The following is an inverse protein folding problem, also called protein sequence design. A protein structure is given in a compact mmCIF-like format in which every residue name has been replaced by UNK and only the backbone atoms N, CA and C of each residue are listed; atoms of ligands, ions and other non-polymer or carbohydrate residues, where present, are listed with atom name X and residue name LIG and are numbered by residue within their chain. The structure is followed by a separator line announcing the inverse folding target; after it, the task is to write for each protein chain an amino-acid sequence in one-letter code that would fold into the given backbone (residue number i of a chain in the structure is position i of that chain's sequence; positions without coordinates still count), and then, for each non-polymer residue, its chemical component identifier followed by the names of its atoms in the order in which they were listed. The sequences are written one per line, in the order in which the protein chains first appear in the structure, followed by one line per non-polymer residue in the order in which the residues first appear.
data_IF_065272997830
#
_entry.id   IF_065272997830
#
_cell.length_a   1.000
_cell.length_b   1.000
_cell.length_c   1.000
_cell.angle_alpha   90.00
_cell.angle_beta   90.00
_cell.angle_gamma   90.00
#
_symmetry.space_group_name_H-M   'P 1'
#
loop_
_entity.id
_entity.type
_entity.pdbx_description
1 polymer ?
#
# COMPACT_ATOMS: atom_id res chain seq x y z
N UNK A 1 7.75 0.09 -14.74
CA UNK A 1 8.40 0.73 -14.01
C UNK A 1 8.02 2.63 -14.66
N UNK A 2 7.44 3.26 -14.01
CA UNK A 2 7.41 4.12 -14.82
C UNK A 2 8.50 5.25 -14.53
N UNK A 3 8.88 5.78 -15.70
CA UNK A 3 10.36 6.79 -15.83
C UNK A 3 10.45 8.02 -14.79
N UNK A 4 8.98 8.11 -14.35
CA UNK A 4 9.27 9.41 -13.51
C UNK A 4 9.94 8.67 -12.39
N UNK A 5 9.75 8.26 -11.48
CA UNK A 5 9.75 7.01 -9.91
C UNK A 5 11.14 7.00 -10.02
N UNK A 6 11.86 6.80 -10.90
CA UNK A 6 13.59 6.78 -10.46
C UNK A 6 14.00 7.87 -10.96
N UNK A 7 13.31 8.67 -11.76
CA UNK A 7 13.98 10.26 -11.71
C UNK A 7 13.70 11.23 -10.70
N UNK A 8 12.40 11.11 -9.63
CA UNK A 8 12.09 11.80 -8.91
C UNK A 8 13.62 11.13 -7.81
N UNK A 9 14.17 9.75 -7.81
CA UNK A 9 15.09 9.79 -6.73
C UNK A 9 16.12 9.94 -7.31
N UNK A 10 16.25 10.24 -8.54
CA UNK A 10 17.74 11.19 -8.90
C UNK A 10 17.82 12.21 -8.24
N UNK A 11 16.63 12.99 -8.94
CA UNK A 11 16.97 14.42 -8.94
C UNK A 11 16.46 14.94 -6.95
N UNK A 12 16.25 13.99 -6.05
CA UNK A 12 16.70 14.27 -4.71
C UNK A 12 17.85 13.82 -4.44
N UNK A 13 19.42 13.41 -5.05
CA UNK A 13 20.75 12.85 -4.84
C UNK A 13 20.36 11.90 -3.88
N UNK A 14 19.58 11.02 -4.16
CA UNK A 14 19.64 9.72 -3.17
C UNK A 14 20.85 8.75 -3.72
N UNK A 15 21.29 8.08 -2.82
CA UNK A 15 22.40 6.77 -3.35
C UNK A 15 21.81 5.22 -3.49
N UNK A 16 22.60 4.42 -3.73
CA UNK A 16 22.27 2.92 -3.60
C UNK A 16 21.30 2.53 -4.72
N UNK A 17 21.61 3.56 -5.88
CA UNK A 17 20.49 3.54 -6.83
C UNK A 17 19.73 1.69 -7.56
N UNK A 18 20.78 0.74 -6.71
CA UNK A 18 20.29 -0.63 -7.27
C UNK A 18 19.47 -0.96 -6.33
N UNK A 19 18.82 -0.04 -5.22
CA UNK A 19 18.20 -0.43 -4.27
C UNK A 19 16.91 0.57 -4.68
N UNK A 20 16.71 1.29 -5.74
CA UNK A 20 15.52 1.68 -5.71
C UNK A 20 14.16 0.88 -6.19
N UNK A 21 14.72 0.35 -7.26
CA UNK A 21 13.38 -0.84 -7.56
C UNK A 21 12.93 -1.59 -6.47
N UNK A 22 13.55 -1.55 -5.24
CA UNK A 22 12.90 -2.12 -4.03
C UNK A 22 12.14 -1.01 -3.12
N UNK A 23 12.06 0.27 -3.34
CA UNK A 23 12.02 1.81 -2.74
C UNK A 23 10.47 1.49 -3.87
N UNK A 24 10.58 1.91 -4.51
CA UNK A 24 9.50 2.13 -5.69
C UNK A 24 8.51 0.50 -5.21
N UNK A 25 8.84 -0.60 -5.08
CA UNK A 25 8.20 -1.01 -4.98
C UNK A 25 6.94 -1.12 -3.75
N UNK A 26 8.13 -0.72 -2.74
CA UNK A 26 7.31 -0.96 -1.37
C UNK A 26 6.22 0.19 -1.43
N UNK A 27 6.48 1.64 -1.67
CA UNK A 27 5.84 2.57 -2.20
C UNK A 27 5.01 2.66 -2.88
N UNK A 28 4.78 1.92 -3.97
CA UNK A 28 3.69 1.82 -5.22
C UNK A 28 3.67 2.59 -6.04
N UNK A 29 5.03 3.37 -6.23
CA UNK A 29 5.66 4.16 -7.33
C UNK A 29 4.80 5.49 -7.48
N UNK A 30 4.56 5.62 -6.40
CA UNK A 30 3.43 7.06 -6.23
C UNK A 30 4.33 8.28 -6.33
N UNK A 31 4.53 9.38 -7.42
CA UNK A 31 5.12 10.35 -7.60
C UNK A 31 5.09 11.35 -6.16
N UNK A 32 3.77 11.27 -5.51
CA UNK A 32 3.99 12.07 -4.81
C UNK A 32 4.25 11.51 -3.12
N UNK A 33 4.45 10.19 -2.71
CA UNK A 33 4.91 9.49 -1.68
C UNK A 33 6.51 9.46 -1.94
N UNK A 34 7.13 9.00 -3.12
CA UNK A 34 8.20 8.78 -3.42
C UNK A 34 9.14 9.96 -3.05
N UNK A 35 8.67 11.70 -3.51
CA UNK A 35 8.74 12.75 -3.52
C UNK A 35 9.37 12.69 -1.49
N UNK A 36 8.06 12.65 -0.81
CA UNK A 36 8.09 12.77 0.55
C UNK A 36 9.19 11.41 1.29
N UNK A 37 9.33 10.49 0.61
CA UNK A 37 10.39 9.82 1.09
C UNK A 37 11.47 9.93 0.78
N UNK A 38 11.67 10.41 -0.15
CA UNK A 38 13.29 10.96 -0.80
C UNK A 38 13.69 12.15 0.33
N UNK A 39 13.05 13.05 0.69
CA UNK A 39 13.34 14.26 2.12
C UNK A 39 13.47 13.77 2.91
N UNK A 40 12.65 12.56 3.63
CA UNK A 40 12.73 11.63 5.02
C UNK A 40 14.19 11.01 4.62
N UNK A 41 14.81 10.22 3.78
CA UNK A 41 16.04 9.84 3.42
C UNK A 41 17.38 10.47 3.07
N UNK A 42 17.00 11.71 2.44
CA UNK A 42 18.10 12.79 2.08
C UNK A 42 18.06 13.27 3.38
N UNK A 43 17.53 13.57 4.49
CA UNK A 43 17.67 13.79 5.57
C UNK A 43 18.08 13.46 6.87
N UNK A 44 16.86 12.12 6.98
CA UNK A 44 17.73 11.16 8.27
C UNK A 44 18.63 9.92 8.33
N UNK A 45 19.00 9.99 6.50
CA UNK A 45 19.89 8.66 6.16
C UNK A 45 21.12 9.29 5.36
N UNK A 46 20.96 10.60 5.24
CA UNK A 46 22.19 11.55 4.64
C UNK A 46 22.18 10.69 2.53
N UNK A 47 21.08 10.67 2.06
CA UNK A 47 20.97 10.02 1.12
C UNK A 47 21.01 8.59 0.74
N UNK A 48 21.22 7.76 1.66
CA UNK A 48 21.45 6.01 1.56
C UNK A 48 19.81 5.54 1.60
N UNK A 49 19.62 4.85 0.71
CA UNK A 49 18.54 4.48 0.40
C UNK A 49 18.85 2.68 1.25
N UNK A 50 19.87 2.07 0.97
CA UNK A 50 20.07 0.66 2.07
C UNK A 50 19.98 0.83 3.40
N UNK A 51 20.44 1.90 3.63
CA UNK A 51 20.15 2.12 5.60
C UNK A 51 19.12 2.26 5.71
N UNK A 52 17.95 2.74 4.54
CA UNK A 52 16.34 2.90 5.10
C UNK A 52 16.00 2.16 4.95
N UNK A 53 16.04 1.29 4.12
CA UNK A 53 16.15 -0.14 4.09
C UNK A 53 15.93 -1.55 5.01
N UNK A 54 17.28 -0.86 5.47
CA UNK A 54 17.44 -1.99 6.67
C UNK A 54 16.99 -1.70 7.70
N UNK A 55 15.82 -0.94 8.11
CA UNK A 55 15.01 -0.86 9.08
C UNK A 55 13.88 -1.72 9.05
N UNK A 56 13.70 -2.54 10.63
CA UNK A 56 12.89 -3.54 10.34
C UNK A 56 11.37 -3.56 9.96
N UNK A 57 10.66 -2.07 9.94
CA UNK A 57 9.71 -1.76 9.68
C UNK A 57 9.39 -0.64 8.62
N UNK A 58 8.22 -0.58 7.73
CA UNK A 58 8.26 0.11 6.67
C UNK A 58 7.90 1.47 7.45
N UNK A 59 8.96 2.80 7.45
CA UNK A 59 8.27 4.02 7.93
C UNK A 59 7.41 4.88 7.04
N UNK A 60 6.00 5.05 7.88
CA UNK A 60 5.14 5.64 7.43
C UNK A 60 5.73 7.34 7.21
N UNK A 61 5.89 7.50 8.40
CA UNK A 61 6.67 9.05 8.78
C UNK A 61 5.83 10.06 8.37
N UNK A 62 6.09 10.61 7.66
CA UNK A 62 4.78 12.03 6.75
C UNK A 62 4.17 11.86 5.80
N UNK A 63 3.78 10.15 5.51
CA UNK A 63 2.86 9.50 5.08
C UNK A 63 1.50 8.97 5.81
N UNK A 64 1.83 8.51 7.11
CA UNK A 64 1.13 8.55 7.85
C UNK A 64 -0.42 9.31 8.20
N UNK A 65 -0.42 10.64 8.04
CA UNK A 65 -1.33 11.95 8.24
C UNK A 65 -1.98 11.50 7.12
N UNK A 66 -1.66 11.54 5.68
CA UNK A 66 -2.14 11.38 4.89
C UNK A 66 -2.85 10.14 4.27
N UNK A 67 -2.23 9.25 4.91
CA UNK A 67 -3.03 7.25 4.80
C UNK A 67 -4.29 7.24 5.66
N UNK A 68 -3.80 8.30 6.77
CA UNK A 68 -5.37 8.45 7.78
C UNK A 68 -6.00 9.41 7.03
N UNK A 69 -6.35 10.59 6.14
CA UNK A 69 -6.91 11.30 5.85
C UNK A 69 -7.63 10.19 4.50
N UNK A 70 -6.75 9.33 3.97
CA UNK A 70 -7.95 8.24 2.89
C UNK A 70 -8.56 7.23 3.76
N UNK A 71 -7.63 6.51 5.16
CA UNK A 71 -8.77 5.50 5.63
C UNK A 71 -10.09 6.31 6.45
N UNK A 72 -9.94 7.20 6.80
CA UNK A 72 -11.07 7.87 7.64
C UNK A 72 -12.58 7.86 6.38
N UNK A 73 -12.17 8.33 5.59
CA UNK A 73 -12.98 8.90 4.07
C UNK A 73 -13.60 7.49 4.16
N UNK A 74 -12.79 6.16 4.37
CA UNK A 74 -13.56 4.73 4.08
C UNK A 74 -14.68 4.32 5.04
N UNK A 75 -15.92 3.89 4.15
CA UNK A 75 -17.03 3.61 4.53
C UNK A 75 -16.68 2.32 5.56
N UNK A 76 -17.71 1.79 6.05
CA UNK A 76 -17.92 0.74 6.91
C UNK A 76 -17.24 -0.71 6.06
N UNK A 77 -18.03 -0.87 5.18
CA UNK A 77 -17.38 -1.96 3.75
C UNK A 77 -16.73 -1.58 3.56
N UNK A 78 -15.90 -0.73 3.27
CA UNK A 78 -14.35 -0.41 2.36
C UNK A 78 -13.63 -0.77 4.22
N UNK A 79 -13.66 -0.62 4.93
CA UNK A 79 -13.33 -0.62 5.73
C UNK A 79 -12.97 -2.19 6.48
N UNK A 80 -14.25 -2.76 6.67
CA UNK A 80 -13.48 -4.24 6.79
C UNK A 80 -13.21 -4.93 5.46
N UNK A 81 -13.55 -4.86 3.99
CA UNK A 81 -12.62 -4.99 3.42
C UNK A 81 -11.39 -5.12 3.37
N UNK A 82 -10.37 -3.58 3.32
CA UNK A 82 -9.40 -3.29 3.50
C UNK A 82 -8.56 -4.17 4.53
N UNK A 83 -9.25 -3.81 5.46
CA UNK A 83 -8.77 -5.08 7.12
C UNK A 83 -8.96 -6.26 6.65
N UNK A 84 -9.74 -6.85 6.18
CA UNK A 84 -9.35 -8.14 5.84
C UNK A 84 -8.57 -8.42 4.51
N UNK A 85 -8.22 -8.09 3.82
CA UNK A 85 -6.85 -8.24 2.61
C UNK A 85 -5.98 -7.81 3.16
N UNK A 86 -5.77 -6.97 4.26
CA UNK A 86 -4.35 -6.24 4.17
C UNK A 86 -3.75 -7.67 6.01
N UNK A 87 -4.80 -8.08 5.70
CA UNK A 87 -4.30 -9.41 6.88
C UNK A 87 -3.64 -10.93 5.87
N UNK A 88 -3.40 -10.25 4.89
CA UNK A 88 -3.24 -12.06 3.71
C UNK A 88 -2.26 -11.10 2.86
N UNK A 89 -1.39 -12.02 1.99
CA UNK A 89 -0.64 -11.63 0.85
C UNK A 89 -1.32 -11.08 -0.84
N UNK A 90 -2.69 -11.88 -0.47
CA UNK A 90 -3.85 -11.81 -2.02
C UNK A 90 -4.23 -12.52 -1.37
N UNK A 91 -5.70 -12.27 -2.09
CA UNK A 91 -7.28 -13.03 -2.17
C UNK A 91 -8.25 -13.10 -3.04
N UNK A 92 -9.01 -14.07 -3.14
CA UNK A 92 -9.27 -14.46 -4.19
C UNK A 92 -10.79 -13.20 -4.35
N UNK A 93 -11.48 -12.76 -4.52
CA UNK A 93 -12.82 -12.02 -5.00
C UNK A 93 -14.08 -12.91 -4.34
N UNK A 94 -14.10 -13.99 -4.87
CA UNK A 94 -14.40 -15.32 -4.35
C UNK A 94 -14.61 -15.84 -2.59
N UNK A 95 -13.78 -15.40 -2.25
CA UNK A 95 -13.37 -15.81 -1.00
C UNK A 95 -13.45 -14.79 -0.04
N UNK A 96 -14.94 -14.34 0.24
CA UNK A 96 -15.54 -13.00 1.16
C UNK A 96 -14.94 -13.42 2.34
N UNK A 97 -14.92 -12.25 3.55
CA UNK A 97 -14.27 -12.39 4.98
C UNK A 97 -16.01 -13.26 5.55
N UNK A 98 -15.75 -14.39 5.46
CA UNK A 98 -16.72 -14.75 6.63
C UNK A 98 -16.09 -15.44 7.61
N UNK A 99 -17.05 -13.95 8.72
CA UNK A 99 -16.73 -14.73 10.17
C UNK A 99 -15.67 -13.93 10.29
N UNK A 100 -15.15 -12.88 9.94
CA UNK A 100 -14.16 -11.53 10.29
C UNK A 100 -14.93 -10.28 11.08
N UNK A 101 -16.32 -10.38 11.04
CA UNK A 101 -17.25 -9.58 11.67
C UNK A 101 -18.09 -10.44 12.48
N UNK A 102 -18.04 -9.66 13.49
CA UNK A 102 -18.71 -10.66 14.84
C UNK A 102 -20.40 -10.32 14.98
N UNK A 103 -20.76 -9.45 14.40
CA UNK A 103 -22.28 -8.62 14.27
C UNK A 103 -23.06 -8.83 13.09
N UNK A 104 -22.20 -9.47 11.69
CA UNK A 104 -22.93 -9.69 10.53
C UNK A 104 -21.86 -9.21 9.63
N UNK A 105 -22.70 -10.76 8.90
CA UNK A 105 -21.49 -10.81 7.06
C UNK A 105 -21.84 -9.70 6.71
N UNK A 106 -21.40 -9.32 5.59
CA UNK A 106 -21.13 -8.36 4.73
C UNK A 106 -22.41 -8.96 3.77
N UNK A 107 -23.23 -8.05 3.21
CA UNK A 107 -24.11 -8.31 1.57
C UNK A 107 -22.63 -8.73 0.75
N UNK A 108 -23.29 -9.22 -0.28
CA UNK A 108 -22.38 -9.23 -1.43
C UNK A 108 -22.24 -8.35 -2.24
N UNK A 109 -23.46 -7.26 -2.54
CA UNK A 109 -23.24 -6.33 -3.05
C UNK A 109 -22.44 -4.97 -2.35
N UNK A 110 -22.41 -5.24 -1.16
CA UNK A 110 -21.88 -4.17 -0.52
C UNK A 110 -20.44 -4.95 -0.53
N UNK A 111 -20.09 -6.13 -0.66
CA UNK A 111 -18.49 -5.93 -0.95
C UNK A 111 -18.05 -5.97 -1.74
N UNK A 112 -18.42 -6.05 -2.92
CA UNK A 112 -18.66 -5.92 -4.47
C UNK A 112 -18.26 -4.13 -4.82
N UNK A 113 -19.20 -3.73 -4.23
CA UNK A 113 -19.41 -1.93 -3.98
C UNK A 113 -17.60 -1.26 -3.41
N UNK A 114 -17.87 -1.98 -2.10
CA UNK A 114 -16.18 -1.64 -1.54
C UNK A 114 -15.11 -2.29 -2.52
N UNK A 115 -14.78 -3.35 -2.95
CA UNK A 115 -14.23 -3.91 -3.79
C UNK A 115 -13.81 -2.55 -4.96
N UNK A 116 -14.66 -2.52 -5.57
CA UNK A 116 -14.75 -1.21 -6.75
C UNK A 116 -14.16 0.61 -6.10
N UNK A 117 -14.53 0.48 -5.27
CA UNK A 117 -14.42 1.94 -4.94
C UNK A 117 -12.77 1.71 -3.79
N UNK A 118 -12.40 1.13 -3.66
CA UNK A 118 -11.58 0.58 -3.31
C UNK A 118 -10.00 0.86 -4.58
N UNK A 119 -10.55 -0.08 -5.13
CA UNK A 119 -9.78 0.22 -6.50
C UNK A 119 -9.92 0.88 -7.81
N UNK A 120 -10.79 1.68 -7.66
CA UNK A 120 -10.69 3.60 -7.96
C UNK A 120 -10.26 4.63 -7.48
N UNK A 121 -9.32 4.01 -6.18
CA UNK A 121 -8.86 4.92 -5.43
C UNK A 121 -7.10 4.74 -5.13
N UNK A 122 -7.41 3.02 -6.01
CA UNK A 122 -6.00 2.37 -5.93
C UNK A 122 -5.66 2.33 -4.51
N UNK A 123 -6.27 1.84 -3.60
CA UNK A 123 -5.71 0.86 -2.45
C UNK A 123 -5.91 -0.47 -2.16
N UNK A 124 -6.01 -0.58 -3.27
CA UNK A 124 -5.87 -2.27 -3.30
C UNK A 124 -5.83 -2.14 -5.26
N UNK A 125 -5.18 -3.18 -5.23
CA UNK A 125 -4.72 -3.76 -6.52
C UNK A 125 -4.69 -5.18 -7.49
N UNK A 126 -4.69 -5.38 -8.88
CA UNK A 126 -5.30 -6.93 -9.54
C UNK A 126 -3.76 -7.68 -9.67
N UNK A 127 -3.72 -8.60 -8.79
CA UNK A 127 -2.26 -9.54 -8.90
C UNK A 127 -2.97 -10.72 -9.64
N UNK A 128 -1.71 -11.32 -10.42
CA UNK A 128 -1.50 -12.73 -10.76
C UNK A 128 -1.19 -13.70 -10.09
N UNK A 129 -1.52 -14.58 -9.48
CA UNK A 129 -0.52 -15.78 -8.84
C UNK A 129 0.19 -16.72 -9.99
N UNK A 130 0.83 -17.91 -9.34
CA UNK A 130 1.51 -18.30 -10.30
C UNK A 130 0.66 -19.00 -11.33
N UNK A 131 -0.81 -19.46 -11.51
CA UNK A 131 -1.43 -20.13 -12.01
C UNK A 131 -1.97 -18.76 -13.00
N UNK A 132 -1.94 -17.99 -12.82
CA UNK A 132 -2.62 -16.99 -13.17
C UNK A 132 -3.92 -16.96 -12.99
N UNK A 133 -4.14 -17.05 -12.05
CA UNK A 133 -5.64 -16.82 -10.88
C UNK A 133 -6.07 -14.94 -10.63
N UNK A 134 -6.38 -14.23 -10.65
CA UNK A 134 -6.66 -13.17 -10.26
C UNK A 134 -7.22 -13.17 -9.09
N UNK A 135 -6.55 -12.11 -7.92
CA UNK A 135 -6.15 -12.19 -7.17
C UNK A 135 -6.29 -10.50 -6.78
N UNK A 136 -6.51 -10.06 -5.09
CA UNK A 136 -6.52 -8.65 -4.90
C UNK A 136 -5.32 -8.49 -3.71
N UNK A 137 -5.04 -7.80 -3.87
CA UNK A 137 -4.00 -7.19 -2.60
C UNK A 137 -3.77 -5.87 -2.08
N UNK A 138 -3.45 -5.64 -0.76
CA UNK A 138 -3.53 -4.25 -0.94
C UNK A 138 -1.86 -3.86 -0.85
N UNK A 139 -1.71 -2.59 -1.25
CA UNK A 139 -0.10 -1.96 -1.35
C UNK A 139 0.34 -2.28 0.12
N UNK A 140 1.45 -2.59 -0.21
CA UNK A 140 2.45 -2.94 1.01
C UNK A 140 2.49 -1.46 2.07
N UNK A 141 2.23 -0.23 1.57
CA UNK A 141 2.25 1.05 2.41
C UNK A 141 0.98 1.09 2.87
N UNK A 142 0.00 0.79 2.35
CA UNK A 142 -1.59 0.63 3.30
C UNK A 142 -1.66 -0.30 4.12
N UNK A 143 -1.00 -1.45 3.93
CA UNK A 143 -1.05 -2.97 4.26
C UNK A 143 -0.23 -2.92 5.71
N UNK A 144 0.42 -1.79 5.98
CA UNK A 144 1.70 -1.27 6.73
C UNK A 144 0.32 -0.59 7.88
N UNK A 145 -0.10 0.57 6.84
CA UNK A 145 -0.78 1.70 8.11
C UNK A 145 -1.60 0.69 8.74
N UNK A 146 -2.52 -0.25 7.59
CA UNK A 146 -3.62 -0.58 8.41
C UNK A 146 -3.88 -1.71 9.28
N UNK A 147 -2.57 -2.38 9.38
CA UNK A 147 -1.85 -3.36 10.71
C UNK A 147 -2.10 -2.37 11.72
N UNK A 148 -1.81 -1.19 12.02
CA UNK A 148 -1.93 -0.30 12.74
C UNK A 148 -3.33 0.67 13.42
N UNK A 149 -4.03 0.25 13.05
CA UNK A 149 -5.18 0.75 12.95
C UNK A 149 -6.44 -0.06 14.01
#
# INVERSE_FOLDING_TARGET
MSEDAAEILSNKGLKDEEKWGELIRLYGGNPSWLNILATTIEDLFNGSVDRFLSYPSLCLGDLDPILQEYYQRLSASEKIVIQWLANQEAADIFQKPVGAIRESPLRDADFLTAIQSLRKRGLIEKVCDDRGELLLAVPALFKEYVKHQ
#
